data_IF_993201869085
#
_entry.id   IF_993201869085
#
_cell.length_a   1.000
_cell.length_b   1.000
_cell.length_c   1.000
_cell.angle_alpha   90.00
_cell.angle_beta   90.00
_cell.angle_gamma   90.00
#
_symmetry.space_group_name_H-M   'P 1'
#
loop_
_entity.id
_entity.type
_entity.pdbx_description
1 polymer ?
#
# COMPACT_ATOMS: atom_id res chain seq x y z
N UNK A 1 14.28 23.88 2.96
CA UNK A 1 13.28 22.97 3.38
C UNK A 1 13.28 21.91 1.77
N UNK A 2 13.26 22.11 1.13
CA UNK A 2 13.40 21.03 0.01
C UNK A 2 14.45 20.04 0.00
N UNK A 3 15.38 20.09 0.52
CA UNK A 3 16.74 18.94 0.53
C UNK A 3 16.41 17.79 1.24
N UNK A 4 16.27 17.96 2.67
CA UNK A 4 15.47 17.14 3.33
C UNK A 4 14.16 15.97 3.30
N UNK A 5 13.84 16.35 2.28
CA UNK A 5 12.64 15.01 2.25
C UNK A 5 13.09 14.88 1.05
N UNK A 6 14.03 14.98 -0.13
CA UNK A 6 14.32 14.18 -1.32
C UNK A 6 15.59 13.37 -0.94
N UNK A 7 14.87 12.18 0.48
CA UNK A 7 16.20 11.16 0.57
C UNK A 7 15.25 9.81 0.15
N UNK A 8 16.37 8.89 -0.33
CA UNK A 8 15.59 7.67 -0.72
C UNK A 8 15.06 6.92 0.55
N UNK A 9 15.33 7.30 1.86
CA UNK A 9 14.92 6.98 2.92
C UNK A 9 13.13 7.32 3.35
N UNK A 10 13.35 8.76 3.23
CA UNK A 10 12.36 9.60 2.62
C UNK A 10 10.99 9.00 1.65
N UNK A 11 11.15 8.27 0.80
CA UNK A 11 10.63 7.58 -0.01
C UNK A 11 10.02 6.46 0.23
N UNK A 12 10.88 5.64 1.15
CA UNK A 12 10.90 4.06 1.39
C UNK A 12 10.14 4.25 2.64
N UNK A 13 9.89 5.32 3.32
CA UNK A 13 9.00 5.41 4.59
C UNK A 13 7.59 6.06 4.32
N UNK A 14 7.80 6.53 3.08
CA UNK A 14 6.34 7.42 2.75
C UNK A 14 6.23 6.15 2.12
N UNK A 15 6.44 5.93 0.91
CA UNK A 15 6.03 4.31 0.32
C UNK A 15 5.46 3.15 1.49
N UNK A 16 5.85 2.38 2.54
CA UNK A 16 5.27 1.99 3.58
C UNK A 16 4.18 2.62 4.43
N UNK A 17 3.97 3.87 4.82
CA UNK A 17 3.13 4.86 5.57
C UNK A 17 2.29 4.80 4.42
N UNK A 18 2.38 4.94 2.87
CA UNK A 18 1.31 4.91 2.02
C UNK A 18 0.58 3.73 1.51
N UNK A 19 1.01 2.51 1.59
CA UNK A 19 0.45 1.36 1.62
C UNK A 19 -0.13 1.05 2.90
N UNK A 20 0.38 1.16 4.38
CA UNK A 20 -0.74 1.39 5.18
C UNK A 20 -1.84 2.46 5.69
N UNK A 21 -1.64 3.65 4.93
CA UNK A 21 -2.45 4.41 4.85
C UNK A 21 -3.80 4.04 3.98
N UNK A 22 -3.24 3.18 2.45
CA UNK A 22 -4.42 2.85 1.49
C UNK A 22 -5.35 1.81 2.38
N UNK A 23 -4.24 0.78 3.18
CA UNK A 23 -5.15 -0.37 3.72
C UNK A 23 -5.75 0.29 4.91
N UNK A 24 -5.54 1.49 5.53
CA UNK A 24 -6.57 1.86 6.34
C UNK A 24 -7.74 2.35 6.32
N UNK A 25 -7.63 3.19 4.82
CA UNK A 25 -8.51 4.30 3.97
C UNK A 25 -9.47 2.66 3.45
N UNK A 26 -8.77 1.47 3.26
CA UNK A 26 -10.06 0.93 2.15
C UNK A 26 -10.83 -0.03 3.71
N UNK A 27 -9.72 0.01 4.75
CA UNK A 27 -10.80 -0.86 6.18
C UNK A 27 -11.67 0.01 6.72
N UNK A 28 -11.64 1.65 6.92
CA UNK A 28 -12.49 2.18 7.47
C UNK A 28 -13.48 2.64 6.59
N UNK A 29 -13.58 2.42 5.11
CA UNK A 29 -14.48 2.31 3.90
C UNK A 29 -15.18 1.40 4.46
N UNK A 30 -14.73 0.09 4.19
CA UNK A 30 -15.47 -1.48 4.24
C UNK A 30 -16.14 -1.11 5.80
N UNK A 31 -15.47 -0.76 7.09
CA UNK A 31 -16.66 -0.33 8.21
C UNK A 31 -17.78 -0.04 8.29
N UNK A 32 -17.65 1.34 7.55
CA UNK A 32 -18.38 1.96 6.94
C UNK A 32 -19.41 1.52 6.26
N UNK A 33 -19.27 0.84 5.46
CA UNK A 33 -20.40 0.66 3.92
C UNK A 33 -20.89 -0.77 4.98
N UNK A 34 -20.47 -1.60 5.53
CA UNK A 34 -21.05 -2.73 6.44
C UNK A 34 -21.47 -2.87 7.63
N UNK A 35 -21.45 -2.08 8.11
CA UNK A 35 -21.27 -1.54 9.70
C UNK A 35 -21.00 -2.33 11.02
N UNK A 36 -19.35 -2.87 10.19
CA UNK A 36 -19.03 -4.05 11.32
C UNK A 36 -17.59 -3.12 11.64
N UNK A 37 -16.92 -3.79 13.08
CA UNK A 37 -15.72 -3.28 13.15
C UNK A 37 -14.57 -3.22 12.45
N UNK A 38 -13.43 -2.42 12.52
CA UNK A 38 -12.43 -2.23 11.90
C UNK A 38 -11.35 -3.78 11.89
N UNK A 39 -11.41 -4.24 13.06
CA UNK A 39 -11.10 -5.23 14.03
C UNK A 39 -11.75 -6.49 13.04
N UNK A 40 -12.74 -6.73 13.17
CA UNK A 40 -13.40 -7.05 11.65
C UNK A 40 -12.98 -7.75 10.37
N UNK A 41 -12.76 -6.13 9.79
CA UNK A 41 -11.98 -6.59 8.57
C UNK A 41 -10.57 -6.78 8.76
N UNK A 42 -9.70 -6.53 9.62
CA UNK A 42 -8.53 -7.36 9.72
C UNK A 42 -8.31 -8.40 9.97
N UNK A 43 -9.44 -8.71 10.90
CA UNK A 43 -8.98 -10.08 11.16
C UNK A 43 -9.65 -11.34 10.28
N UNK A 44 -10.77 -10.52 9.73
CA UNK A 44 -11.50 -11.74 8.33
C UNK A 44 -11.47 -11.50 7.33
N UNK A 45 -11.41 -10.20 6.63
CA UNK A 45 -10.77 -9.98 5.82
C UNK A 45 -9.36 -9.75 5.32
N UNK A 46 -8.96 -9.33 5.89
CA UNK A 46 -7.27 -8.96 5.42
C UNK A 46 -6.51 -10.30 5.89
N UNK A 47 -6.72 -11.37 6.58
CA UNK A 47 -6.17 -12.31 7.36
C UNK A 47 -6.86 -13.50 7.07
N UNK A 48 -8.24 -13.68 6.48
CA UNK A 48 -8.68 -14.74 6.65
C UNK A 48 -9.23 -14.91 4.90
N UNK A 49 -9.00 -13.95 4.41
CA UNK A 49 -10.05 -14.42 2.87
C UNK A 49 -8.82 -14.01 1.70
N UNK A 50 -8.30 -14.79 1.36
CA UNK A 50 -6.99 -14.90 0.66
C UNK A 50 -7.39 -14.58 -1.06
N UNK A 51 -8.58 -14.29 -0.81
CA UNK A 51 -8.73 -13.40 -2.87
C UNK A 51 -9.61 -12.12 -2.47
N UNK A 52 -9.08 -11.65 -0.76
CA UNK A 52 -9.73 -9.84 -0.88
C UNK A 52 -7.84 -9.37 -0.84
N UNK A 53 -6.99 -10.25 -0.51
CA UNK A 53 -5.60 -9.99 0.34
C UNK A 53 -4.87 -8.96 -0.79
N UNK A 54 -4.64 -10.00 -1.81
CA UNK A 54 -4.11 -9.35 -3.00
C UNK A 54 -4.72 -8.36 -3.57
N UNK A 55 -5.70 -8.01 -3.74
CA UNK A 55 -6.41 -6.93 -4.00
C UNK A 55 -6.75 -5.68 -3.28
N UNK A 56 -6.92 -6.13 -2.00
CA UNK A 56 -6.36 -4.84 -1.07
C UNK A 56 -4.79 -4.21 -0.83
N UNK A 57 -4.09 -5.44 -1.21
CA UNK A 57 -2.39 -4.57 -1.50
C UNK A 57 -2.55 -3.81 -2.77
N UNK A 58 -2.74 -4.49 -3.77
CA UNK A 58 -2.56 -3.70 -5.45
C UNK A 58 -3.08 -2.27 -4.69
N UNK A 59 -4.62 -2.15 -4.15
CA UNK A 59 -5.60 -0.66 -4.11
C UNK A 59 -4.52 0.00 -3.08
N UNK A 60 -3.99 -0.36 -2.30
CA UNK A 60 -2.77 0.08 -1.66
C UNK A 60 -1.68 0.63 -1.99
N UNK A 61 -1.04 -0.15 -2.94
CA UNK A 61 -0.05 0.02 -3.73
C UNK A 61 -0.53 1.08 -4.70
N UNK A 62 -1.22 1.28 -5.79
CA UNK A 62 -1.79 2.56 -6.14
C UNK A 62 -2.10 3.45 -5.86
N UNK A 63 -2.18 3.81 -4.06
CA UNK A 63 -1.82 4.94 -3.59
C UNK A 63 -0.69 5.76 -3.16
N UNK A 64 0.48 4.57 -3.41
CA UNK A 64 1.61 4.75 -3.44
C UNK A 64 1.87 5.71 -5.07
N UNK A 65 1.75 5.02 -5.97
CA UNK A 65 1.76 5.64 -7.52
C UNK A 65 1.34 7.00 -7.21
N UNK A 66 -0.09 7.54 -6.49
CA UNK A 66 -0.50 9.13 -6.64
C UNK A 66 0.41 10.17 -5.98
N UNK A 67 1.70 9.32 -4.63
CA UNK A 67 2.39 10.14 -4.38
C UNK A 67 3.25 10.02 -4.89
N UNK A 68 4.02 9.00 -5.22
CA UNK A 68 4.83 8.73 -6.51
C UNK A 68 5.12 10.19 -7.65
N UNK A 69 3.46 10.76 -7.66
CA UNK A 69 3.44 11.46 -9.24
C UNK A 69 3.76 12.55 -8.55
N UNK A 70 3.58 13.20 -6.86
CA UNK A 70 3.57 14.05 -6.55
C UNK A 70 4.95 14.15 -6.49
N UNK A 71 5.43 13.40 -6.00
CA UNK A 71 7.49 13.23 -5.65
C UNK A 71 7.95 13.58 -7.47
N UNK A 72 7.21 12.95 -8.74
CA UNK A 72 8.01 13.55 -9.37
C UNK A 72 7.49 15.44 -10.08
N UNK A 73 6.56 15.95 -10.21
CA UNK A 73 6.39 17.17 -10.03
C UNK A 73 7.30 18.31 -9.12
N UNK A 74 7.28 17.21 -7.53
CA UNK A 74 8.32 18.20 -7.07
C UNK A 74 9.66 18.14 -7.31
N UNK A 75 10.00 16.88 -8.08
CA UNK A 75 11.73 17.07 -8.80
C UNK A 75 12.42 15.87 -7.41
N UNK A 76 11.71 15.32 -6.75
CA UNK A 76 12.30 14.26 -6.07
C UNK A 76 12.35 13.01 -6.56
N UNK A 77 13.76 13.05 -7.00
CA UNK A 77 14.35 11.82 -7.74
C UNK A 77 14.71 10.62 -6.58
N UNK A 78 15.38 11.32 -5.40
CA UNK A 78 15.74 10.21 -4.64
C UNK A 78 14.50 9.54 -4.14
N UNK A 79 13.28 10.49 -3.29
CA UNK A 79 12.74 9.57 -2.76
C UNK A 79 10.98 9.06 -3.72
N UNK A 80 11.32 9.78 -5.04
CA UNK A 80 10.78 8.72 -6.26
C UNK A 80 11.48 7.22 -6.07
N UNK A 81 12.83 7.30 -6.22
CA UNK A 81 13.71 5.71 -6.25
C UNK A 81 13.35 5.03 -4.88
N UNK A 82 12.95 5.60 -3.89
CA UNK A 82 13.28 4.99 -2.75
C UNK A 82 11.37 4.55 -2.74
N UNK A 83 10.34 5.45 -3.09
CA UNK A 83 9.22 4.79 -3.20
C UNK A 83 8.93 3.84 -4.07
N UNK A 84 9.91 3.74 -5.66
CA UNK A 84 9.57 2.99 -6.63
C UNK A 84 10.32 1.52 -5.87
N UNK A 85 11.26 1.51 -4.99
CA UNK A 85 12.03 0.44 -4.59
C UNK A 85 10.30 -0.58 -4.12
N UNK A 86 9.50 0.32 -2.52
CA UNK A 86 8.52 -0.24 -2.14
C UNK A 86 7.85 -0.86 -2.77
N UNK A 87 7.01 -0.23 -4.38
CA UNK A 87 6.08 -0.64 -5.10
C UNK A 87 6.48 -1.82 -5.37
N UNK A 88 7.56 -2.29 -5.99
CA UNK A 88 8.37 -3.30 -6.67
C UNK A 88 8.96 -4.49 -5.55
N UNK A 89 8.50 -4.10 -4.42
CA UNK A 89 8.91 -5.05 -3.29
C UNK A 89 7.53 -5.51 -3.07
N UNK A 90 6.73 -4.97 -2.94
CA UNK A 90 4.65 -5.21 -3.25
C UNK A 90 4.47 -6.10 -4.29
N UNK A 91 5.31 -6.21 -5.29
CA UNK A 91 4.90 -6.77 -6.49
C UNK A 91 4.92 -8.51 -6.36
N UNK A 92 6.01 -8.94 -5.89
CA UNK A 92 6.63 -10.26 -5.09
C UNK A 92 5.39 -10.49 -4.10
N UNK A 93 5.37 -10.09 -3.28
CA UNK A 93 4.15 -9.97 -2.09
C UNK A 93 2.66 -10.33 -2.53
N UNK A 94 2.00 -9.23 -3.52
CA UNK A 94 0.83 -9.81 -4.18
C UNK A 94 1.00 -10.98 -5.09
N UNK A 95 2.26 -11.52 -5.97
CA UNK A 95 2.12 -12.69 -6.29
C UNK A 95 2.23 -14.13 -5.71
N UNK A 96 3.08 -13.73 -4.47
CA UNK A 96 2.65 -14.50 -3.40
C UNK A 96 1.25 -15.09 -2.48
N UNK A 97 0.94 -14.22 -2.28
CA UNK A 97 -0.49 -13.47 -2.38
C UNK A 97 -1.72 -14.18 -2.97
N UNK A 98 -1.10 -13.90 -4.17
CA UNK A 98 -2.17 -15.04 -5.40
C UNK A 98 -2.52 -16.26 -5.17
N UNK A 99 -0.88 -16.90 -5.29
CA UNK A 99 -0.49 -18.02 -5.31
C UNK A 99 -1.17 -18.82 -4.20
N UNK A 100 -1.12 -18.63 -3.09
CA UNK A 100 -1.57 -19.09 -1.93
C UNK A 100 -3.50 -19.18 -2.03
N UNK A 101 -3.93 -18.11 -2.93
CA UNK A 101 -5.17 -17.97 -3.05
C UNK A 101 -5.68 -18.85 -4.11
N UNK A 102 -4.82 -19.45 -5.07
CA UNK A 102 -5.51 -20.29 -6.04
C UNK A 102 -4.97 -21.90 -6.09
N UNK A 103 -4.97 -22.13 -5.10
CA UNK A 103 -4.13 -23.67 -4.31
C UNK A 103 -5.27 -24.01 -3.63
N UNK A 104 -6.73 -23.44 -3.51
CA UNK A 104 -7.47 -23.91 -2.90
C UNK A 104 -9.26 -23.83 -3.30
#
# INVERSE_FOLDING_TARGET
>A
MRKFLDTILGGITTGILGTLLGFLILGAYWSYSNSVELSYFIENIASRSLLYRDSILTISTLFNVGIFYVGIRAEWWRFCRGLLMVIMTTIPLIIYFQMQAGIS
#
